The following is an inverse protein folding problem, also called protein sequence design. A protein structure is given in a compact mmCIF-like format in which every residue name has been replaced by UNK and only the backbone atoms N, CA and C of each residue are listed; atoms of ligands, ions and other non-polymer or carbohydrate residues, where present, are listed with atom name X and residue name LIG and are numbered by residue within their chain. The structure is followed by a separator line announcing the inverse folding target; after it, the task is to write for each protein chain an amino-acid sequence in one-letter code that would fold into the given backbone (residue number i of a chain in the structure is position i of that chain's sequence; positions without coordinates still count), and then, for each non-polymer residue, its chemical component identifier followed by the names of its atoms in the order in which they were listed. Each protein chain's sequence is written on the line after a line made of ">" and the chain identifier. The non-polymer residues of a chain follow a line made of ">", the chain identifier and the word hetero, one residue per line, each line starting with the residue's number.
data_IF_664995319863
#
_entry.id   IF_664995319863
#
_cell.length_a   1.000
_cell.length_b   1.000
_cell.length_c   1.000
_cell.angle_alpha   90.00
_cell.angle_beta   90.00
_cell.angle_gamma   90.00
#
_symmetry.space_group_name_H-M   'P 1'
#
loop_
_entity.id
_entity.type
_entity.pdbx_description
1 polymer ?
#
# COMPACT_ATOMS: atom_id res chain seq x y z
N UNK A 1 -6.47 1.91 6.98
CA UNK A 1 -4.57 1.72 7.08
C UNK A 1 -4.16 2.64 6.18
N UNK A 2 -4.74 2.77 4.34
CA UNK A 2 -4.35 3.59 3.59
C UNK A 2 -4.83 5.10 3.98
N UNK A 3 -5.87 5.15 5.16
CA UNK A 3 -6.63 6.02 5.70
C UNK A 3 -5.26 6.70 6.47
N UNK A 4 -4.50 6.25 7.14
CA UNK A 4 -3.04 6.40 7.80
C UNK A 4 -2.09 6.86 7.16
N UNK A 5 -1.71 7.15 5.42
CA UNK A 5 -1.37 7.45 4.60
C UNK A 5 -2.07 8.36 4.22
N UNK A 6 -2.67 9.80 4.50
CA UNK A 6 -3.78 10.94 4.08
C UNK A 6 -3.14 11.70 2.90
N UNK A 7 -1.72 11.50 2.86
CA UNK A 7 -0.72 12.51 1.82
C UNK A 7 0.19 11.42 1.17
N UNK A 8 0.37 10.79 0.03
CA UNK A 8 1.56 9.92 -0.45
C UNK A 8 2.44 11.05 -1.00
N UNK A 9 2.53 12.01 -0.98
CA UNK A 9 3.45 12.86 -1.40
C UNK A 9 4.29 12.92 -0.40
N UNK A 10 3.80 13.47 1.22
CA UNK A 10 4.04 13.58 2.44
C UNK A 10 5.13 12.72 2.83
N UNK A 11 4.82 11.04 2.52
CA UNK A 11 4.84 10.33 3.41
C UNK A 11 5.21 9.03 2.68
N UNK A 12 5.87 7.48 3.18
CA UNK A 12 5.64 6.47 2.97
C UNK A 12 4.39 5.56 3.69
N UNK A 13 3.57 5.04 3.21
CA UNK A 13 2.67 4.06 4.09
C UNK A 13 3.77 3.97 5.37
N UNK A 14 2.90 3.58 6.73
CA UNK A 14 3.38 3.46 7.94
C UNK A 14 3.92 2.27 7.87
N UNK A 15 3.40 1.14 7.11
CA UNK A 15 3.55 -0.57 6.91
C UNK A 15 4.33 -0.62 6.19
N UNK A 16 4.88 -2.08 5.68
CA UNK A 16 5.12 -2.68 4.76
C UNK A 16 4.42 -4.02 4.50
N UNK A 17 4.76 -4.85 3.76
CA UNK A 17 4.33 -6.15 3.04
C UNK A 17 4.84 -7.27 4.36
N UNK A 18 6.11 -7.12 4.72
CA UNK A 18 6.41 -8.01 6.11
C UNK A 18 6.03 -7.74 7.70
N UNK A 19 4.74 -6.74 7.43
CA UNK A 19 4.54 -6.58 8.79
C UNK A 19 2.54 -6.82 8.57
N UNK A 20 2.64 -7.78 7.41
CA UNK A 20 1.11 -7.64 7.00
C UNK A 20 0.48 -9.40 6.80
N UNK A 21 -0.64 -9.84 7.82
CA UNK A 21 -1.00 -10.96 8.09
C UNK A 21 -2.10 -11.00 7.27
N UNK A 22 -2.36 -11.42 6.09
CA UNK A 22 -3.96 -11.38 5.42
C UNK A 22 -4.25 -12.99 4.87
N UNK A 23 -5.45 -13.03 4.76
CA UNK A 23 -6.28 -14.30 3.92
C UNK A 23 -5.82 -14.36 2.59
N UNK A 24 -5.19 -15.69 2.42
CA UNK A 24 -4.72 -16.20 1.01
C UNK A 24 -5.34 -15.53 -0.14
N UNK A 25 -6.91 -15.64 -0.66
CA UNK A 25 -8.30 -15.28 -1.07
C UNK A 25 -7.62 -13.95 -1.64
N UNK A 26 -7.63 -13.13 0.02
CA UNK A 26 -7.69 -11.91 -0.20
C UNK A 26 -6.39 -11.22 -0.98
N UNK A 27 -5.27 -11.71 -0.85
CA UNK A 27 -4.09 -11.82 -1.26
C UNK A 27 -4.14 -12.48 -2.46
N UNK A 28 -4.65 -12.98 -3.45
CA UNK A 28 -4.82 -13.65 -4.56
C UNK A 28 -5.54 -12.59 -5.31
N UNK A 29 -6.77 -11.95 -4.68
CA UNK A 29 -7.88 -11.02 -5.85
C UNK A 29 -7.05 -9.47 -5.38
N UNK A 30 -6.23 -9.07 -4.92
CA UNK A 30 -5.44 -8.08 -5.14
C UNK A 30 -4.14 -7.89 -5.76
N UNK A 31 -3.43 -8.99 -5.56
CA UNK A 31 -2.58 -9.31 -6.48
C UNK A 31 -0.87 -8.40 -6.76
N UNK A 32 -0.03 -8.57 -7.11
CA UNK A 32 1.07 -7.73 -7.03
C UNK A 32 0.55 -6.37 -7.81
N UNK A 33 1.11 -5.44 -8.22
CA UNK A 33 1.46 -4.16 -8.89
C UNK A 33 2.34 -4.47 -10.09
N UNK A 34 3.05 -5.73 -9.96
CA UNK A 34 4.41 -5.13 -11.19
C UNK A 34 5.53 -4.40 -10.90
N UNK A 35 5.68 -3.64 -9.68
CA UNK A 35 6.87 -2.25 -9.69
C UNK A 35 8.07 -3.10 -9.39
N UNK A 36 8.81 -2.35 -9.85
CA UNK A 36 10.14 -2.28 -9.69
C UNK A 36 10.38 -1.65 -8.69
N UNK A 37 10.13 -1.11 -7.70
CA UNK A 37 10.19 0.21 -6.83
C UNK A 37 8.40 -0.31 -6.16
N UNK A 38 8.17 -0.22 -4.07
CA UNK A 38 6.88 0.28 -3.99
C UNK A 38 5.77 -0.90 -4.31
N UNK A 39 6.18 -2.25 -5.06
CA UNK A 39 5.64 -3.61 -4.84
C UNK A 39 4.86 -3.83 -3.56
N UNK A 40 5.58 -3.50 -2.31
CA UNK A 40 5.03 -3.62 -1.46
C UNK A 40 3.87 -2.87 -0.85
N UNK A 41 4.24 -1.17 -1.10
CA UNK A 41 3.02 -0.28 -0.73
C UNK A 41 1.93 -0.52 -1.63
N UNK A 42 1.55 -1.11 -3.35
CA UNK A 42 0.48 -1.71 -3.94
C UNK A 42 -0.18 -2.79 -3.10
N UNK A 43 0.80 -3.92 -2.71
CA UNK A 43 -0.37 -5.24 -2.46
C UNK A 43 -0.86 -4.42 -0.91
N UNK A 44 0.03 -3.85 0.14
CA UNK A 44 -0.64 -3.68 1.19
C UNK A 44 -1.70 -2.21 1.70
N UNK A 45 -1.33 -1.64 0.62
CA UNK A 45 -2.96 -0.47 0.03
C UNK A 45 -4.23 -1.40 -0.12
N UNK A 46 -3.94 -2.24 -1.39
CA UNK A 46 -5.07 -2.98 -2.09
C UNK A 46 -5.42 -3.99 -1.11
N UNK A 47 -4.98 -4.76 0.03
CA UNK A 47 -5.31 -5.57 1.06
C UNK A 47 -5.93 -4.84 1.85
N UNK A 48 -5.84 -3.34 2.71
CA UNK A 48 -6.55 -2.78 3.45
C UNK A 48 -7.14 -1.82 2.85
N UNK A 49 -7.64 -1.68 1.66
CA UNK A 49 -8.28 -1.35 0.90
C UNK A 49 -9.87 -2.01 0.35
N UNK A 50 -9.44 -3.41 0.46
CA UNK A 50 -10.63 -4.21 0.31
C UNK A 50 -11.56 -4.68 1.71
N UNK A 51 -10.36 -4.81 2.73
CA UNK A 51 -10.77 -5.56 3.86
C UNK A 51 -10.48 -4.89 5.06
N UNK A 52 -10.87 -4.18 5.90
CA UNK A 52 -10.35 -3.74 7.08
C UNK A 52 -9.63 -4.95 7.88
N UNK A 53 -8.73 -4.17 8.58
CA UNK A 53 -7.95 -4.96 9.74
C UNK A 53 -7.51 -4.33 10.84
N UNK A 54 -6.48 -5.09 11.81
CA UNK A 54 -6.24 -4.55 12.89
C UNK A 54 -5.36 -3.81 12.57
N UNK A 55 -4.56 -2.79 13.80
CA UNK A 55 -2.94 -2.75 14.12
C UNK A 55 -2.67 -3.15 15.32
N UNK A 56 -1.63 -3.64 15.56
CA UNK A 56 -1.20 -4.03 16.41
C UNK A 56 0.14 -3.36 16.74
N UNK A 57 0.14 -2.86 18.08
CA UNK A 57 0.90 -1.68 18.70
C UNK A 57 2.65 -2.33 18.73
N UNK A 58 2.34 -4.03 18.62
CA UNK A 58 3.67 -4.62 18.97
C UNK A 58 4.91 -4.40 17.96
N UNK A 59 6.26 -4.72 18.25
CA UNK A 59 6.83 -4.75 16.88
C UNK A 59 7.03 -5.90 16.53
N UNK A 60 6.47 -5.88 15.46
CA UNK A 60 6.30 -7.52 14.56
C UNK A 60 8.09 -7.73 13.62
N UNK A 61 7.85 -6.73 13.12
CA UNK A 61 9.59 -7.28 12.48
C UNK A 61 10.49 -5.84 12.23
N UNK A 62 11.88 -6.97 12.60
CA UNK A 62 13.17 -5.93 12.58
C UNK A 62 13.83 -6.39 10.73
N UNK A 63 13.77 -4.92 10.33
CA UNK A 63 14.41 -4.58 9.03
C UNK A 63 15.79 -4.45 9.23
N UNK A 64 16.05 -5.02 8.54
CA UNK A 64 17.79 -4.75 8.27
C UNK A 64 17.84 -3.51 7.10
N UNK A 65 18.52 -2.55 7.43
CA UNK A 65 18.89 -1.32 6.97
C UNK A 65 20.28 -1.05 6.13
N UNK A 66 20.07 -1.07 5.08
CA UNK A 66 21.97 -1.05 4.09
C UNK A 66 21.74 0.52 3.81
N UNK A 67 22.69 0.74 3.90
CA UNK A 67 23.53 2.23 2.91
C UNK A 67 23.28 2.63 1.72
N UNK A 68 22.05 3.54 1.47
CA UNK A 68 21.24 3.91 -0.22
C UNK A 68 20.16 2.51 0.23
N UNK A 69 19.47 2.58 1.56
CA UNK A 69 18.17 2.07 1.26
C UNK A 69 17.08 3.40 1.80
N UNK A 70 17.97 4.28 2.77
CA UNK A 70 16.99 5.03 3.57
C UNK A 70 16.65 6.22 2.58
N UNK A 71 15.18 6.49 3.16
CA UNK A 71 14.77 7.87 2.48
C UNK A 71 14.92 9.00 3.77
N UNK A 72 15.77 9.35 4.45
CA UNK A 72 15.52 10.45 5.03
C UNK A 72 16.77 11.30 3.99
N UNK A 73 17.64 10.21 2.87
CA UNK A 73 18.46 11.53 2.18
C UNK A 73 17.39 13.06 1.37
N UNK A 74 17.17 13.65 1.29
CA UNK A 74 16.47 15.03 0.42
C UNK A 74 16.63 14.30 -1.39
N UNK A 75 17.81 13.97 -1.97
CA UNK A 75 18.10 13.16 -3.03
C UNK A 75 17.11 11.26 -3.19
N UNK A 76 17.06 11.21 -2.17
CA UNK A 76 15.99 9.95 -2.61
C UNK A 76 14.88 10.33 -2.90
N UNK A 77 14.07 11.19 -3.17
CA UNK A 77 12.84 11.20 -3.79
C UNK A 77 12.69 10.93 -5.40
N UNK A 78 13.55 9.98 -5.45
CA UNK A 78 13.53 9.79 -6.90
C UNK A 78 12.32 9.28 -7.30
N UNK A 79 12.13 9.28 -8.57
CA UNK A 79 10.70 9.42 -9.84
C UNK A 79 9.88 8.20 -9.17
N UNK A 80 11.05 7.09 -9.29
CA UNK A 80 10.33 6.29 -9.29
C UNK A 80 9.43 5.39 -7.90
N UNK A 81 10.27 5.98 -6.71
CA UNK A 81 9.12 5.64 -5.80
C UNK A 81 8.31 6.53 -5.16
N UNK A 82 8.44 8.02 -5.99
CA UNK A 82 7.20 8.42 -5.85
C UNK A 82 6.16 8.44 -6.37
N UNK A 83 6.15 7.87 -8.11
CA UNK A 83 5.59 7.12 -8.88
C UNK A 83 4.78 5.66 -7.95
N UNK A 84 5.26 5.31 -7.34
CA UNK A 84 4.65 3.82 -6.78
C UNK A 84 4.57 3.99 -5.78
N UNK A 85 4.09 5.48 -4.94
CA UNK A 85 4.02 5.67 -3.67
C UNK A 85 2.70 6.39 -4.18
N UNK A 86 2.54 7.24 -5.29
CA UNK A 86 0.97 7.59 -6.08
C UNK A 86 0.31 6.80 -6.84
N UNK A 87 0.48 5.70 -7.47
CA UNK A 87 0.32 4.59 -8.10
C UNK A 87 -0.46 3.35 -6.86
N UNK A 88 -0.07 3.12 -5.85
CA UNK A 88 -0.42 2.63 -4.70
C UNK A 88 -1.35 3.45 -4.33
N UNK A 89 -1.76 4.66 -3.94
CA UNK A 89 -2.40 5.41 -3.23
C UNK A 89 -3.91 5.29 -4.01
N UNK A 90 -3.55 6.04 -5.12
CA UNK A 90 -4.90 5.73 -6.11
C UNK A 90 -5.25 4.54 -6.33
N UNK A 91 -5.05 3.40 -6.16
CA UNK A 91 -4.88 2.07 -6.66
C UNK A 91 -6.29 1.87 -5.12
N UNK A 92 -5.65 2.37 -3.83
CA UNK A 92 -6.65 2.14 -2.55
C UNK A 92 -7.96 3.06 -2.80
N UNK A 93 -7.48 4.31 -3.41
CA UNK A 93 -8.94 5.14 -3.90
C UNK A 93 -9.79 4.46 -4.32
N UNK A 94 -9.38 3.80 -5.61
CA UNK A 94 -10.36 2.80 -6.75
C UNK A 94 -10.76 2.02 -5.80
N UNK A 95 -10.42 1.00 -5.24
CA UNK A 95 -10.60 0.51 -4.79
C UNK A 95 -12.28 0.04 -3.52
N UNK A 96 -11.83 1.38 -2.89
CA UNK A 96 -12.89 2.12 -2.21
C UNK A 96 -14.03 2.66 -2.49
N UNK A 97 -13.57 3.34 -4.10
CA UNK A 97 -15.13 3.36 -4.81
C UNK A 97 -15.80 2.84 -5.64
N UNK A 98 -14.80 1.42 -6.04
CA UNK A 98 -15.14 0.22 -6.38
C UNK A 98 -16.09 -0.63 -5.05
N UNK A 99 -15.56 -0.54 -4.05
CA UNK A 99 -16.39 -1.19 -3.08
C UNK A 99 -18.03 -0.46 -3.24
N UNK A 100 -17.63 0.94 -2.58
CA UNK A 100 -19.16 1.61 -2.42
C UNK A 100 -19.87 1.47 -3.70
N UNK A 101 -20.15 1.37 -5.20
CA UNK A 101 -20.62 1.06 -6.30
C UNK A 101 -21.48 -0.17 -5.63
N UNK A 102 -23.00 0.45 -6.21
CA UNK A 102 -23.61 -0.66 -6.08
C UNK A 102 -24.01 -1.71 -6.99
N UNK A 103 -24.24 -2.97 -6.69
CA UNK A 103 -23.55 -3.67 -7.73
C UNK A 103 -24.43 -3.63 -8.61
N UNK A 104 -25.67 -3.09 -8.72
CA UNK A 104 -26.53 -2.51 -10.13
C UNK A 104 -25.94 -1.83 -10.25
N UNK A 105 -25.28 -1.32 -10.47
CA UNK A 105 -24.79 0.17 -11.18
C UNK A 105 -23.18 -0.28 -11.94
N UNK A 106 -23.19 -1.56 -11.65
CA UNK A 106 -21.78 -2.36 -12.42
C UNK A 106 -22.53 -2.99 -14.11
N UNK A 107 -23.67 -3.31 -13.89
CA UNK A 107 -24.91 -4.52 -14.92
C UNK A 107 -25.62 -3.48 -15.91
N UNK A 108 -25.26 -1.90 -15.78
CA UNK A 108 -25.53 -1.10 -16.97
C UNK A 108 -24.71 0.13 -17.78
#
# INVERSE_FOLDING_TARGET
>A
MWTYCPDPQASKPPLGHCMLLTDTRLAQAVGHGGLNTGEDYSFLIGVCARSAGELLSDVVYHRRVHSGQWTAEDTYRDQVEFDARMHSWLKGRAERELRSESPWSRAA
#
